data_IF_286100479851
#
_entry.id   IF_286100479851
#
_cell.length_a   1.000
_cell.length_b   1.000
_cell.length_c   1.000
_cell.angle_alpha   90.00
_cell.angle_beta   90.00
_cell.angle_gamma   90.00
#
_symmetry.space_group_name_H-M   'P 1'
#
loop_
_entity.id
_entity.type
_entity.pdbx_description
1 polymer ?
#
# COMPACT_ATOMS: atom_id res chain seq x y z
N UNK A 1 -41.41 16.49 -14.90
CA UNK A 1 -40.53 17.46 -14.12
C UNK A 1 -40.60 17.26 -13.15
N UNK A 2 -39.77 16.81 -12.69
CA UNK A 2 -39.25 16.21 -11.12
C UNK A 2 -39.51 17.55 -10.42
N UNK A 3 -40.53 18.46 -9.84
CA UNK A 3 -40.00 19.30 -8.72
C UNK A 3 -39.67 18.55 -7.35
N UNK A 4 -38.09 18.72 -6.93
CA UNK A 4 -37.76 18.26 -5.44
C UNK A 4 -38.43 18.71 -4.59
N UNK A 5 -39.36 18.27 -4.25
CA UNK A 5 -40.13 18.56 -2.83
C UNK A 5 -39.33 17.79 -2.16
N UNK A 6 -39.01 18.67 -1.35
CA UNK A 6 -37.98 17.93 -0.05
C UNK A 6 -39.13 17.32 0.97
N UNK A 7 -39.07 16.41 1.29
CA UNK A 7 -39.77 15.82 2.40
C UNK A 7 -40.23 16.23 3.73
N UNK A 8 -41.26 16.29 4.42
CA UNK A 8 -41.51 16.72 5.47
C UNK A 8 -40.55 16.81 6.48
N UNK A 9 -40.09 15.39 6.61
CA UNK A 9 -38.72 14.78 7.48
C UNK A 9 -37.90 15.78 6.90
N UNK A 10 -37.31 15.93 5.70
CA UNK A 10 -35.94 16.45 5.45
C UNK A 10 -35.96 17.97 5.71
N UNK A 11 -37.24 18.62 5.66
CA UNK A 11 -36.99 19.92 6.23
C UNK A 11 -36.96 20.10 7.45
N UNK A 12 -37.75 19.35 8.25
CA UNK A 12 -37.31 19.37 9.52
C UNK A 12 -35.87 19.20 9.78
N UNK A 13 -35.10 18.08 9.36
CA UNK A 13 -33.61 17.81 9.80
C UNK A 13 -33.24 19.14 9.37
N UNK A 14 -33.29 19.95 8.52
CA UNK A 14 -32.76 20.94 8.26
C UNK A 14 -33.21 22.07 9.13
N UNK A 15 -34.75 22.25 9.56
CA UNK A 15 -34.54 23.59 10.56
C UNK A 15 -33.30 22.99 12.06
N UNK A 16 -33.96 21.91 12.63
CA UNK A 16 -33.01 20.92 13.61
C UNK A 16 -31.56 21.82 13.68
N UNK A 17 -30.67 21.57 12.32
CA UNK A 17 -29.15 21.40 12.36
C UNK A 17 -29.12 23.27 12.38
N UNK A 18 -30.18 24.09 12.48
CA UNK A 18 -29.85 25.24 11.81
C UNK A 18 -30.44 26.00 13.44
N UNK A 19 -30.84 25.70 14.23
CA UNK A 19 -31.17 26.02 15.51
C UNK A 19 -30.10 26.10 16.37
N UNK A 20 -29.90 27.88 16.93
CA UNK A 20 -28.83 27.72 17.73
C UNK A 20 -27.24 28.57 16.70
N UNK A 21 -27.66 28.40 15.36
CA UNK A 21 -26.52 29.51 14.41
C UNK A 21 -26.89 30.83 14.50
N UNK A 22 -26.21 31.41 15.02
CA UNK A 22 -25.82 33.28 14.89
C UNK A 22 -25.46 33.18 13.51
N UNK A 23 -26.36 34.08 12.45
CA UNK A 23 -26.20 34.53 11.82
C UNK A 23 -24.42 35.48 11.62
N UNK A 24 -24.02 35.27 10.59
CA UNK A 24 -22.78 36.64 10.57
C UNK A 24 -22.80 37.71 10.43
N UNK A 25 -24.18 38.08 10.46
CA UNK A 25 -24.76 39.63 10.44
C UNK A 25 -25.62 40.18 11.24
N UNK A 26 -26.29 39.19 12.64
CA UNK A 26 -27.05 39.54 13.60
C UNK A 26 -26.37 40.45 14.43
N UNK A 27 -26.99 42.01 14.46
CA UNK A 27 -26.66 42.67 15.60
C UNK A 27 -25.70 43.94 14.42
N UNK A 28 -25.27 43.98 12.88
CA UNK A 28 -24.45 44.45 12.40
C UNK A 28 -25.45 45.41 11.71
N UNK A 29 -25.16 47.07 12.39
CA UNK A 29 -25.60 47.71 11.60
C UNK A 29 -25.31 48.52 10.16
N UNK A 30 -25.87 48.33 9.00
CA UNK A 30 -25.48 49.01 8.12
C UNK A 30 -24.94 47.77 6.90
N UNK A 31 -25.25 46.51 7.33
CA UNK A 31 -25.33 45.66 6.39
C UNK A 31 -27.25 45.39 6.41
N UNK A 32 -27.52 45.00 5.07
CA UNK A 32 -28.56 45.06 4.80
C UNK A 32 -29.83 44.07 5.39
N UNK A 33 -30.21 44.51 5.78
CA UNK A 33 -30.90 43.34 6.82
C UNK A 33 -32.78 43.96 5.46
N UNK A 34 -33.07 42.96 4.93
CA UNK A 34 -33.75 43.12 4.14
C UNK A 34 -35.16 43.26 4.96
N UNK A 35 -35.81 44.15 4.82
CA UNK A 35 -37.22 44.57 5.46
C UNK A 35 -38.39 43.51 4.81
N UNK A 36 -38.98 43.44 5.68
CA UNK A 36 -40.01 41.57 5.40
C UNK A 36 -40.56 42.29 4.13
N UNK A 37 -41.03 43.52 3.42
CA UNK A 37 -41.91 43.81 2.43
C UNK A 37 -40.61 43.51 1.09
N UNK A 38 -38.99 44.05 1.40
CA UNK A 38 -38.31 43.86 0.56
C UNK A 38 -37.85 42.05 0.21
N UNK A 39 -38.25 41.73 1.09
CA UNK A 39 -38.07 40.04 1.01
C UNK A 39 -39.15 39.42 0.64
N UNK A 40 -40.59 40.34 0.69
CA UNK A 40 -41.87 39.53 -0.19
C UNK A 40 -41.15 40.00 -1.51
N UNK A 41 -40.88 41.17 -2.03
CA UNK A 41 -40.21 41.61 -3.46
C UNK A 41 -39.36 41.00 -4.18
N UNK A 42 -38.63 40.83 -3.59
CA UNK A 42 -37.48 39.57 -3.84
C UNK A 42 -37.87 37.95 -4.03
N UNK A 43 -38.80 38.00 -3.10
CA UNK A 43 -39.71 36.51 -3.47
C UNK A 43 -40.07 36.56 -4.53
N UNK A 44 -41.12 37.52 -4.78
CA UNK A 44 -42.01 37.79 -6.27
C UNK A 44 -41.23 37.46 -7.48
N UNK A 45 -39.62 38.28 -7.69
CA UNK A 45 -38.78 38.50 -8.57
C UNK A 45 -38.17 37.49 -9.08
N UNK A 46 -37.86 36.62 -8.00
CA UNK A 46 -37.19 35.48 -7.87
C UNK A 46 -37.83 34.56 -7.94
N UNK A 47 -39.16 34.45 -8.27
CA UNK A 47 -40.31 33.30 -8.42
C UNK A 47 -40.93 33.47 -10.12
N UNK A 48 -41.64 32.22 -10.09
CA UNK A 48 -42.13 32.01 -11.32
C UNK A 48 -41.32 32.36 -13.05
N UNK A 49 -41.81 32.14 -14.09
CA UNK A 49 -41.30 32.21 -15.17
C UNK A 49 -40.41 33.38 -15.64
N UNK A 50 -40.08 34.56 -14.80
CA UNK A 50 -39.04 35.73 -14.83
C UNK A 50 -37.58 35.35 -14.17
N UNK A 51 -38.00 34.45 -13.14
CA UNK A 51 -36.80 34.07 -12.85
C UNK A 51 -35.56 33.21 -13.96
N UNK A 52 -34.25 33.96 -14.52
CA UNK A 52 -33.54 33.39 -15.16
C UNK A 52 -33.23 32.04 -15.09
N UNK A 53 -33.35 31.29 -14.09
CA UNK A 53 -32.98 29.70 -13.60
C UNK A 53 -34.74 28.94 -13.83
N UNK A 54 -35.65 29.71 -14.12
CA UNK A 54 -36.97 29.11 -14.14
C UNK A 54 -37.14 28.05 -15.59
N UNK A 55 -37.68 26.84 -15.35
CA UNK A 55 -37.44 25.78 -16.45
C UNK A 55 -36.04 25.24 -16.83
N UNK A 56 -34.97 25.68 -16.50
CA UNK A 56 -33.59 25.32 -16.45
C UNK A 56 -33.78 23.82 -16.19
N UNK A 57 -33.18 22.43 -16.81
CA UNK A 57 -32.89 21.20 -16.63
C UNK A 57 -31.66 20.97 -15.59
N UNK A 58 -31.94 20.35 -14.21
CA UNK A 58 -31.07 20.42 -13.37
C UNK A 58 -29.87 19.41 -14.13
N UNK A 59 -28.76 20.49 -13.87
CA UNK A 59 -27.16 20.38 -14.94
C UNK A 59 -26.75 18.59 -14.62
N UNK A 60 -27.19 18.03 -13.61
CA UNK A 60 -27.08 16.80 -13.57
C UNK A 60 -27.85 15.64 -14.38
N UNK A 61 -28.15 15.53 -15.37
CA UNK A 61 -28.59 14.50 -16.24
C UNK A 61 -27.59 13.84 -16.70
N UNK A 62 -27.61 12.33 -17.37
CA UNK A 62 -26.33 11.86 -17.35
C UNK A 62 -25.52 12.44 -18.62
N UNK A 63 -25.80 12.81 -19.80
CA UNK A 63 -25.80 13.81 -21.11
C UNK A 63 -24.47 14.91 -20.22
N UNK A 64 -25.32 15.49 -19.80
CA UNK A 64 -24.38 16.76 -19.25
C UNK A 64 -22.82 16.04 -18.71
N UNK A 65 -23.00 14.74 -17.21
CA UNK A 65 -22.55 14.15 -16.17
C UNK A 65 -21.20 13.72 -17.56
N UNK A 66 -21.47 13.18 -18.54
CA UNK A 66 -20.87 12.44 -19.60
C UNK A 66 -19.86 13.83 -20.05
N UNK A 67 -20.39 14.85 -20.78
CA UNK A 67 -19.52 15.92 -21.86
C UNK A 67 -18.81 16.88 -20.47
N UNK A 68 -19.30 16.69 -19.30
CA UNK A 68 -18.41 17.68 -18.31
C UNK A 68 -17.06 16.34 -17.79
N UNK A 69 -17.49 15.34 -17.67
CA UNK A 69 -16.19 14.34 -17.80
C UNK A 69 -15.30 14.12 -18.68
N UNK A 70 -15.78 14.29 -19.74
CA UNK A 70 -14.84 14.15 -21.35
C UNK A 70 -14.05 15.46 -21.21
N UNK A 71 -14.94 16.88 -21.15
CA UNK A 71 -14.26 17.89 -21.38
C UNK A 71 -12.98 17.89 -19.94
N UNK A 72 -12.89 17.62 -18.99
CA UNK A 72 -11.68 17.60 -18.02
C UNK A 72 -11.36 16.18 -18.10
N UNK A 73 -11.52 15.23 -19.14
CA UNK A 73 -10.10 13.95 -18.77
C UNK A 73 -8.92 14.82 -19.73
N UNK A 74 -7.85 14.31 -19.23
CA UNK A 74 -6.35 14.41 -19.60
C UNK A 74 -6.41 15.75 -19.41
N UNK A 75 -6.67 16.86 -19.49
CA UNK A 75 -6.33 18.19 -18.87
C UNK A 75 -5.60 17.94 -17.13
N UNK A 76 -4.25 18.36 -17.75
CA UNK A 76 -3.38 18.47 -16.63
C UNK A 76 -3.32 20.24 -15.58
N UNK A 77 -3.02 20.18 -14.70
CA UNK A 77 -2.87 22.04 -14.27
C UNK A 77 -0.99 22.23 -14.74
N UNK A 78 -1.42 23.58 -15.13
CA UNK A 78 -0.01 24.23 -15.66
C UNK A 78 1.21 24.47 -14.42
N UNK A 79 2.21 24.14 -14.72
CA UNK A 79 3.40 24.24 -13.54
C UNK A 79 3.34 25.50 -12.55
N UNK A 80 2.68 26.50 -13.24
CA UNK A 80 2.48 27.77 -12.74
C UNK A 80 1.22 27.50 -11.27
N UNK A 81 0.14 26.90 -11.97
CA UNK A 81 -1.08 26.72 -11.56
C UNK A 81 -0.80 25.49 -10.16
N UNK A 82 0.14 24.50 -10.19
CA UNK A 82 0.72 23.61 -9.35
C UNK A 82 1.85 24.27 -8.37
N UNK A 83 2.31 25.48 -8.57
CA UNK A 83 3.07 25.77 -8.05
C UNK A 83 2.34 26.50 -6.74
N UNK A 84 1.08 27.21 -7.53
CA UNK A 84 -0.01 28.28 -6.81
C UNK A 84 -0.71 27.57 -5.67
N UNK A 85 -0.99 26.27 -5.90
CA UNK A 85 -1.50 25.06 -5.13
C UNK A 85 -1.23 24.76 -4.00
N UNK A 86 0.43 24.79 -4.41
CA UNK A 86 1.46 24.47 -3.56
C UNK A 86 2.05 25.10 -2.46
N UNK A 87 2.40 26.34 -2.96
CA UNK A 87 2.44 27.71 -2.32
C UNK A 87 1.17 28.03 -1.28
N UNK A 88 0.03 27.73 -1.34
CA UNK A 88 -1.18 27.94 -0.53
C UNK A 88 -1.10 27.19 0.60
N UNK A 89 -1.01 25.70 0.48
CA UNK A 89 -0.99 24.71 1.41
C UNK A 89 0.99 24.36 2.11
N UNK A 90 2.00 24.88 1.48
CA UNK A 90 2.88 25.53 2.62
C UNK A 90 2.37 25.79 4.19
N UNK A 91 2.73 25.09 5.09
CA UNK A 91 2.50 25.68 6.34
C UNK A 91 0.90 25.22 6.53
N UNK A 92 0.06 24.80 5.88
CA UNK A 92 -1.18 24.81 6.92
C UNK A 92 -1.37 23.26 7.55
N UNK A 93 -1.09 23.78 8.85
CA UNK A 93 -1.19 22.27 9.67
C UNK A 93 -2.50 22.28 10.49
N UNK A 94 -3.58 21.07 10.53
CA UNK A 94 -4.39 20.49 10.49
C UNK A 94 -4.33 21.00 12.21
N UNK A 95 -5.39 21.75 13.26
CA UNK A 95 -5.04 22.04 14.16
C UNK A 95 -5.41 20.27 15.56
N UNK A 96 -4.91 20.36 16.58
CA UNK A 96 -4.91 18.76 17.54
C UNK A 96 -6.46 18.95 17.65
N UNK A 97 -7.41 19.79 17.56
CA UNK A 97 -8.78 19.51 17.97
C UNK A 97 -9.39 18.75 16.35
N UNK A 98 -8.89 19.24 15.68
CA UNK A 98 -9.46 18.97 13.75
C UNK A 98 -9.12 17.67 13.74
N UNK A 99 -7.55 17.11 14.25
CA UNK A 99 -6.92 15.94 13.64
C UNK A 99 -7.75 15.01 15.00
N UNK A 100 -7.95 15.20 15.85
CA UNK A 100 -8.96 14.06 16.96
C UNK A 100 -10.24 13.91 15.85
N UNK A 101 -10.79 15.28 15.54
CA UNK A 101 -12.32 15.15 15.01
C UNK A 101 -12.50 14.25 13.69
N UNK A 102 -11.25 14.57 12.69
CA UNK A 102 -10.94 13.30 11.38
C UNK A 102 -10.63 12.21 11.96
N UNK A 103 -10.07 11.91 12.67
CA UNK A 103 -9.86 10.75 13.89
C UNK A 103 -10.90 9.82 13.71
N UNK A 104 -11.91 10.46 14.76
CA UNK A 104 -12.69 9.75 15.20
C UNK A 104 -13.83 9.48 14.37
N UNK A 105 -14.30 10.58 13.25
CA UNK A 105 -15.09 9.79 11.87
C UNK A 105 -14.76 8.81 11.30
N UNK A 106 -13.21 8.61 10.74
CA UNK A 106 -12.38 7.65 10.39
C UNK A 106 -12.26 6.25 11.59
N UNK A 107 -12.61 6.81 11.99
CA UNK A 107 -12.37 4.96 13.30
C UNK A 107 -13.65 4.82 13.78
N UNK A 108 -13.96 3.38 14.60
CA UNK A 108 -14.87 2.63 15.03
C UNK A 108 -15.99 3.16 14.65
N UNK A 109 -17.31 2.75 14.78
CA UNK A 109 -18.41 2.51 14.19
C UNK A 109 -18.92 3.92 13.23
N UNK A 110 -18.40 5.28 13.72
CA UNK A 110 -18.29 6.06 13.20
C UNK A 110 -18.18 6.03 11.22
N UNK A 111 -16.86 5.66 11.51
CA UNK A 111 -16.74 4.84 10.22
C UNK A 111 -17.45 4.34 9.33
N UNK A 112 -18.03 4.44 8.31
CA UNK A 112 -19.25 4.01 7.34
C UNK A 112 -18.41 2.40 6.66
N UNK A 113 -17.01 2.46 6.53
CA UNK A 113 -16.29 0.86 5.84
C UNK A 113 -15.75 0.43 7.84
N UNK A 114 -16.28 0.60 9.01
CA UNK A 114 -16.52 0.05 10.54
C UNK A 114 -16.84 -1.32 10.15
N UNK A 115 -16.46 -2.67 9.98
CA UNK A 115 -16.31 -4.04 10.54
C UNK A 115 -17.74 -4.72 9.06
N UNK A 116 -17.03 -3.66 8.06
CA UNK A 116 -17.12 -4.28 5.92
C UNK A 116 -16.06 -4.42 6.15
N UNK A 117 -16.30 -5.38 5.28
CA UNK A 117 -14.67 -6.49 4.22
C UNK A 117 -14.51 -5.44 3.57
N UNK A 118 -13.26 -4.67 3.51
CA UNK A 118 -12.61 -3.75 1.94
C UNK A 118 -13.37 -4.13 0.50
N UNK A 119 -13.59 -3.34 -0.16
CA UNK A 119 -14.61 -3.82 -1.43
C UNK A 119 -13.07 -4.67 -2.14
N UNK A 120 -11.68 -4.44 -1.62
CA UNK A 120 -10.37 -4.90 -2.02
C UNK A 120 -9.85 -6.24 -1.29
N UNK A 121 -10.73 -6.50 0.20
CA UNK A 121 -10.45 -7.63 0.98
C UNK A 121 -10.52 -9.12 0.41
N UNK A 122 -9.78 -9.77 0.16
CA UNK A 122 -9.75 -11.55 -0.59
C UNK A 122 -9.80 -11.37 -2.11
N UNK A 123 -9.95 -10.15 -2.77
CA UNK A 123 -9.56 -10.60 -4.04
C UNK A 123 -8.74 -10.23 -4.54
N UNK A 124 -8.10 -11.34 -5.06
CA UNK A 124 -6.97 -12.27 -5.77
C UNK A 124 -6.58 -11.17 -7.21
N UNK A 125 -4.89 -10.14 -7.28
CA UNK A 125 -4.87 -9.87 -8.99
C UNK A 125 -4.50 -10.95 -9.90
N UNK A 126 -5.20 -10.58 -10.92
CA UNK A 126 -5.34 -11.14 -12.28
C UNK A 126 -3.63 -11.48 -12.41
N UNK A 127 -3.45 -12.66 -12.81
CA UNK A 127 -1.96 -13.41 -13.26
C UNK A 127 -1.12 -11.89 -14.18
N UNK A 128 -1.95 -11.32 -15.32
CA UNK A 128 -1.50 -10.02 -15.55
C UNK A 128 -1.19 -9.30 -15.33
N UNK A 129 -2.35 -8.61 -13.97
CA UNK A 129 -2.19 -7.76 -13.26
C UNK A 129 -0.79 -7.77 -12.54
N UNK A 130 -0.77 -8.76 -11.62
CA UNK A 130 0.24 -9.10 -10.64
C UNK A 130 1.77 -8.76 -12.08
N UNK A 131 1.92 -9.63 -13.00
CA UNK A 131 3.10 -9.29 -14.48
C UNK A 131 3.19 -8.28 -14.08
N UNK A 132 2.22 -6.98 -14.68
CA UNK A 132 2.43 -5.36 -14.91
C UNK A 132 3.07 -5.10 -13.64
N UNK A 133 2.27 -5.52 -12.39
CA UNK A 133 2.92 -4.95 -10.85
C UNK A 133 4.63 -5.24 -10.84
N UNK A 134 5.11 -6.89 -11.33
CA UNK A 134 6.26 -6.76 -11.00
C UNK A 134 7.41 -6.06 -11.80
N UNK A 135 7.13 -5.93 -12.95
CA UNK A 135 7.64 -5.48 -14.09
C UNK A 135 8.12 -4.13 -13.60
N UNK A 136 6.98 -3.02 -13.42
CA UNK A 136 7.20 -1.72 -12.52
C UNK A 136 8.00 -1.48 -11.50
N UNK A 137 8.03 -2.67 -10.57
CA UNK A 137 8.82 -2.85 -9.41
C UNK A 137 10.57 -3.32 -9.60
N UNK A 138 10.54 -4.01 -10.76
CA UNK A 138 12.15 -4.03 -11.09
C UNK A 138 12.79 -3.22 -11.78
N UNK A 139 14.20 -3.37 -10.84
CA UNK A 139 14.73 -1.87 -11.04
C UNK A 139 14.38 -0.47 -10.33
N UNK A 140 13.23 -0.77 -9.25
CA UNK A 140 13.31 0.16 -8.32
C UNK A 140 14.19 0.32 -7.52
N UNK A 141 15.04 1.86 -7.49
CA UNK A 141 16.43 1.86 -6.87
C UNK A 141 16.00 3.14 -5.36
N UNK A 142 15.23 3.64 -5.28
CA UNK A 142 14.57 4.72 -4.20
C UNK A 142 14.83 4.22 -3.24
N UNK A 143 14.60 2.90 -2.60
CA UNK A 143 14.74 2.41 -1.53
C UNK A 143 16.09 1.76 -0.94
N UNK A 144 16.88 1.47 -2.31
CA UNK A 144 18.14 0.75 -2.29
C UNK A 144 19.08 1.54 -1.90
N UNK A 145 19.70 1.43 -0.45
CA UNK A 145 20.55 2.03 0.21
C UNK A 145 19.86 3.17 0.87
N UNK A 146 18.84 3.56 1.05
CA UNK A 146 18.26 4.25 1.42
C UNK A 146 18.53 4.09 3.64
N UNK A 147 19.27 5.06 4.45
CA UNK A 147 19.27 4.67 6.02
C UNK A 147 18.65 5.54 6.75
N UNK A 148 17.93 4.78 7.27
CA UNK A 148 17.17 5.67 8.41
C UNK A 148 18.19 6.68 9.39
N UNK A 149 17.30 7.49 9.75
CA UNK A 149 17.97 8.79 10.53
C UNK A 149 18.30 8.15 12.08
N UNK A 150 19.25 7.90 13.05
CA UNK A 150 19.49 7.21 14.53
C UNK A 150 18.22 7.36 15.14
N UNK A 151 17.36 8.67 14.87
CA UNK A 151 16.32 8.52 15.98
C UNK A 151 15.26 7.49 15.08
N UNK A 152 14.88 7.40 14.24
CA UNK A 152 13.68 6.62 13.42
C UNK A 152 14.26 5.10 13.57
N UNK A 153 15.93 4.81 13.98
CA UNK A 153 16.01 3.12 14.04
C UNK A 153 15.85 3.14 15.45
N UNK A 154 15.62 3.90 16.72
CA UNK A 154 15.58 3.81 17.57
C UNK A 154 13.81 3.53 17.86
N UNK A 155 13.14 4.62 17.23
CA UNK A 155 11.41 4.72 17.46
C UNK A 155 11.06 3.13 17.24
N UNK A 156 11.93 2.37 15.80
CA UNK A 156 11.51 1.45 15.69
C UNK A 156 12.28 -0.37 16.32
N UNK A 157 12.89 0.34 17.05
CA UNK A 157 13.55 -0.59 18.10
C UNK A 157 12.76 -0.72 19.45
N UNK A 158 12.04 0.68 19.70
CA UNK A 158 11.51 0.50 21.15
C UNK A 158 10.42 -0.20 20.83
N UNK A 159 9.30 0.16 19.59
CA UNK A 159 8.57 0.06 19.28
C UNK A 159 8.35 -2.33 19.20
N UNK A 160 9.53 -2.43 18.85
CA UNK A 160 10.18 -3.96 18.68
C UNK A 160 9.88 -4.36 20.11
N UNK A 161 10.56 -3.69 21.01
CA UNK A 161 10.83 -4.11 22.40
C UNK A 161 9.76 -4.07 23.15
N UNK A 162 8.66 -2.84 22.92
CA UNK A 162 6.82 -3.08 23.71
C UNK A 162 6.62 -4.43 22.71
N UNK A 163 6.74 -4.74 22.47
CA UNK A 163 5.84 -6.19 21.69
C UNK A 163 5.50 -7.20 23.25
N UNK A 164 4.14 -7.51 23.56
CA UNK A 164 3.78 -7.89 24.49
C UNK A 164 4.28 -9.84 24.26
N UNK A 165 3.99 -10.43 24.88
CA UNK A 165 4.36 -12.17 24.49
C UNK A 165 3.58 -12.30 23.33
N UNK A 166 2.09 -12.26 23.63
CA UNK A 166 1.28 -13.07 22.60
C UNK A 166 1.37 -12.47 21.23
N UNK A 167 1.95 -11.14 20.88
CA UNK A 167 2.05 -10.53 20.21
C UNK A 167 3.21 -11.42 19.22
N UNK A 168 4.58 -11.47 20.17
CA UNK A 168 5.66 -11.97 19.81
C UNK A 168 5.64 -13.56 19.57
N UNK A 169 4.82 -14.23 19.92
CA UNK A 169 4.11 -15.72 19.67
C UNK A 169 3.16 -15.62 18.56
N UNK A 170 2.16 -15.11 18.03
CA UNK A 170 1.26 -14.62 16.70
C UNK A 170 2.88 -14.10 15.29
N UNK A 171 3.23 -13.46 15.60
CA UNK A 171 4.68 -13.34 14.90
C UNK A 171 5.30 -14.58 14.15
N UNK A 172 5.86 -15.10 15.78
CA UNK A 172 6.86 -16.18 14.97
C UNK A 172 6.12 -17.46 14.66
N UNK A 173 4.40 -17.50 14.87
CA UNK A 173 3.67 -18.69 13.97
C UNK A 173 3.59 -18.14 12.56
N UNK A 174 3.45 -16.61 12.67
CA UNK A 174 3.39 -16.41 11.31
C UNK A 174 4.94 -16.60 10.14
N UNK A 175 5.88 -16.51 11.17
CA UNK A 175 6.70 -16.66 10.02
C UNK A 175 7.98 -17.92 10.50
N UNK A 176 7.16 -19.06 10.82
CA UNK A 176 7.73 -20.39 10.84
C UNK A 176 6.75 -21.47 10.41
N UNK A 177 7.23 -22.71 10.36
CA UNK A 177 6.22 -23.65 9.58
C UNK A 177 5.59 -23.07 8.58
N UNK A 178 4.72 -23.74 7.72
CA UNK A 178 3.71 -23.31 7.24
C UNK A 178 3.08 -21.99 7.41
N UNK A 179 3.01 -21.26 8.12
CA UNK A 179 2.88 -19.96 8.19
C UNK A 179 3.71 -18.65 7.39
N UNK A 180 5.22 -19.74 7.13
CA UNK A 180 5.90 -18.60 6.88
C UNK A 180 5.98 -18.88 5.00
N UNK A 181 6.14 -18.13 4.23
CA UNK A 181 5.64 -18.10 2.72
C UNK A 181 7.02 -19.05 2.13
N UNK A 182 7.94 -19.03 2.36
CA UNK A 182 9.33 -19.47 1.79
C UNK A 182 8.97 -20.80 2.86
N UNK A 183 8.37 -21.18 3.34
CA UNK A 183 7.98 -22.65 3.87
C UNK A 183 7.40 -23.68 2.01
N UNK A 184 8.39 -24.88 2.24
CA UNK A 184 8.10 -26.04 0.99
C UNK A 184 7.88 -26.97 1.57
N UNK A 185 7.08 -27.29 2.71
CA UNK A 185 6.16 -28.53 2.54
C UNK A 185 7.20 -29.78 3.82
N UNK A 186 7.91 -29.15 4.39
CA UNK A 186 9.43 -29.78 5.18
C UNK A 186 9.75 -30.40 4.68
N UNK A 187 10.68 -30.07 3.14
CA UNK A 187 11.59 -29.98 2.78
C UNK A 187 13.52 -30.45 3.58
N UNK A 188 13.09 -29.76 4.16
CA UNK A 188 14.36 -29.12 5.18
C UNK A 188 14.52 -30.48 6.54
N UNK A 189 13.07 -30.94 6.56
CA UNK A 189 13.50 -32.32 7.56
C UNK A 189 13.47 -33.78 6.93
N UNK A 190 13.60 -33.85 5.88
CA UNK A 190 13.63 -35.21 4.37
C UNK A 190 15.43 -35.40 4.82
N UNK A 191 15.43 -36.94 5.26
CA UNK A 191 16.43 -37.26 5.33
C UNK A 191 17.54 -36.87 4.22
N UNK A 192 19.04 -36.74 5.03
CA UNK A 192 20.12 -37.23 3.56
C UNK A 192 20.37 -38.58 3.37
N UNK A 193 20.86 -38.51 1.81
CA UNK A 193 21.60 -40.11 1.95
C UNK A 193 22.58 -40.64 2.84
N UNK A 194 23.03 -41.83 2.67
CA UNK A 194 23.54 -42.40 3.87
C UNK A 194 25.32 -41.88 3.14
N UNK A 195 25.34 -41.37 1.89
CA UNK A 195 26.42 -40.78 1.07
C UNK A 195 26.29 -39.70 1.62
N UNK A 196 25.98 -39.12 2.31
CA UNK A 196 26.12 -37.51 2.46
C UNK A 196 27.34 -37.19 4.11
N UNK A 197 28.23 -37.92 4.17
CA UNK A 197 29.12 -37.84 4.91
C UNK A 197 30.03 -36.78 5.30
N UNK A 198 30.87 -36.48 6.30
CA UNK A 198 31.50 -35.09 6.34
C UNK A 198 32.97 -35.52 5.50
N UNK A 199 33.40 -36.38 5.13
CA UNK A 199 34.16 -37.26 4.28
C UNK A 199 34.30 -36.91 2.97
N UNK A 200 32.34 -36.86 2.35
CA UNK A 200 32.55 -36.14 1.19
C UNK A 200 32.71 -34.90 1.17
N UNK A 201 31.66 -34.75 1.99
CA UNK A 201 31.77 -32.50 2.33
C UNK A 201 32.83 -32.24 2.23
N UNK A 202 34.41 -33.15 3.02
CA UNK A 202 35.50 -32.28 2.91
C UNK A 202 36.12 -32.55 1.45
N UNK A 203 35.82 -33.49 0.77
CA UNK A 203 36.47 -33.84 -0.25
C UNK A 203 35.69 -32.93 -1.45
N UNK A 204 34.48 -32.56 -1.31
CA UNK A 204 33.93 -31.51 -2.12
C UNK A 204 34.58 -29.90 -1.57
N UNK A 205 34.75 -29.70 -0.74
CA UNK A 205 35.49 -28.51 -0.39
C UNK A 205 37.02 -28.35 -1.00
N UNK A 206 37.55 -29.29 -0.84
CA UNK A 206 38.97 -29.64 -1.18
C UNK A 206 39.51 -29.95 -2.77
N UNK A 207 38.10 -30.35 -3.24
CA UNK A 207 38.28 -30.08 -4.51
C UNK A 207 38.13 -28.30 -5.13
N UNK A 208 37.45 -27.62 -4.44
CA UNK A 208 37.25 -26.70 -4.67
C UNK A 208 37.68 -25.47 -3.96
N UNK A 209 39.20 -25.91 -3.36
CA UNK A 209 39.54 -25.22 -2.76
C UNK A 209 39.40 -24.43 -1.57
N UNK A 210 38.09 -24.76 -0.69
CA UNK A 210 37.85 -23.93 -0.58
C UNK A 210 36.91 -22.63 -0.92
N UNK A 211 36.53 -22.10 -1.71
CA UNK A 211 36.57 -21.20 -2.67
C UNK A 211 35.03 -21.10 -3.42
N UNK A 212 34.35 -20.62 -3.29
CA UNK A 212 32.62 -20.16 -3.29
C UNK A 212 32.59 -20.32 -4.92
N UNK A 213 32.00 -21.31 -5.49
CA UNK A 213 31.79 -21.87 -7.03
C UNK A 213 30.38 -20.62 -7.38
N UNK A 214 30.49 -19.68 -6.45
CA UNK A 214 29.84 -18.25 -7.29
C UNK A 214 30.07 -17.78 -7.22
N UNK A 215 30.90 -16.73 -6.06
CA UNK A 215 31.40 -15.43 -5.86
C UNK A 215 32.80 -15.33 -5.68
N UNK A 216 33.59 -16.53 -5.71
CA UNK A 216 34.96 -16.73 -5.50
C UNK A 216 35.59 -16.26 -4.00
N UNK A 217 34.71 -15.67 -3.26
CA UNK A 217 35.07 -15.62 -1.91
C UNK A 217 35.72 -16.92 -1.31
N UNK A 218 36.75 -16.48 -0.75
CA UNK A 218 38.22 -17.95 -0.10
C UNK A 218 37.32 -18.65 1.17
N UNK A 219 37.59 -19.75 1.78
CA UNK A 219 37.25 -19.65 3.19
C UNK A 219 35.48 -19.92 3.21
N UNK A 220 35.26 -20.47 1.99
CA UNK A 220 33.87 -21.19 1.85
C UNK A 220 33.95 -22.55 2.35
N UNK A 221 32.98 -22.92 3.51
CA UNK A 221 32.81 -24.26 3.69
C UNK A 221 31.68 -24.76 3.75
N UNK A 222 30.60 -24.68 3.05
CA UNK A 222 28.90 -24.86 3.28
C UNK A 222 28.88 -26.06 1.56
N UNK A 223 28.77 -27.14 1.37
CA UNK A 223 28.75 -28.21 0.41
C UNK A 223 26.75 -27.91 0.22
N UNK A 224 26.60 -27.62 -1.12
CA UNK A 224 25.12 -27.28 -1.98
C UNK A 224 25.12 -28.47 -2.65
N UNK A 225 23.88 -28.81 -2.83
CA UNK A 225 23.36 -29.96 -3.60
C UNK A 225 22.62 -29.03 -4.58
N UNK A 226 23.38 -29.28 -6.44
CA UNK A 226 23.11 -28.43 -7.79
C UNK A 226 21.38 -27.91 -8.12
N UNK A 227 20.92 -29.84 -7.87
CA UNK A 227 19.36 -30.28 -8.23
C UNK A 227 19.14 -30.14 -7.06
N UNK A 228 19.54 -29.68 -6.35
CA UNK A 228 18.66 -29.74 -4.44
C UNK A 228 17.55 -31.01 -3.79
N UNK A 229 18.68 -31.98 -4.72
CA UNK A 229 17.75 -33.47 -4.37
C UNK A 229 19.02 -33.88 -3.30
N UNK A 230 18.67 -34.08 -1.84
CA UNK A 230 19.56 -34.89 -1.15
C UNK A 230 20.44 -36.04 -1.08
N UNK A 231 19.30 -36.57 -2.29
CA UNK A 231 20.24 -38.33 -1.94
C UNK A 231 21.29 -38.24 -3.35
N UNK A 232 21.31 -37.02 -4.40
CA UNK A 232 22.08 -36.97 -5.35
C UNK A 232 23.39 -36.91 -4.81
N UNK A 233 24.14 -37.76 -4.17
CA UNK A 233 25.58 -37.08 -3.76
C UNK A 233 26.47 -37.12 -4.61
N UNK A 234 26.71 -37.49 -6.16
CA UNK A 234 27.63 -37.31 -6.83
C UNK A 234 27.96 -36.32 -7.04
N UNK A 235 29.62 -36.58 -7.40
CA UNK A 235 30.89 -35.03 -6.68
C UNK A 235 30.16 -33.92 -7.79
N UNK A 236 29.95 -34.11 -8.62
CA UNK A 236 29.51 -32.89 -10.05
C UNK A 236 28.48 -32.14 -9.72
N UNK A 237 27.53 -32.85 -8.96
CA UNK A 237 26.40 -32.20 -7.77
C UNK A 237 26.95 -31.51 -6.98
N UNK A 238 27.26 -31.51 -6.25
CA UNK A 238 28.11 -30.75 -5.13
C UNK A 238 29.00 -30.13 -5.38
N UNK A 239 28.83 -28.81 -4.47
CA UNK A 239 29.64 -27.19 -4.87
C UNK A 239 29.70 -27.11 -3.43
N UNK A 240 30.98 -26.42 -3.51
CA UNK A 240 31.03 -25.17 -2.60
C UNK A 240 30.52 -23.87 -2.19
N UNK A 241 29.77 -23.22 -1.69
CA UNK A 241 29.45 -22.64 -1.49
C UNK A 241 29.99 -21.21 -0.07
N UNK A 242 29.88 -19.84 0.21
CA UNK A 242 30.05 -19.26 1.30
C UNK A 242 28.75 -19.35 1.45
N UNK A 243 28.79 -18.53 3.29
CA UNK A 243 27.40 -18.49 3.77
C UNK A 243 26.22 -17.86 2.68
N UNK A 244 26.46 -16.52 2.49
CA UNK A 244 25.70 -15.78 1.73
C UNK A 244 24.97 -16.29 0.79
N UNK A 245 26.05 -16.80 -0.38
CA UNK A 245 25.63 -17.57 -1.62
C UNK A 245 24.78 -19.03 -0.93
N UNK A 246 25.64 -19.44 -0.23
CA UNK A 246 24.19 -20.94 -0.12
C UNK A 246 23.06 -20.66 0.96
N UNK A 247 22.77 -19.43 1.40
CA UNK A 247 21.15 -19.30 1.62
C UNK A 247 20.98 -18.34 0.16
N UNK A 248 21.40 -17.44 -0.27
CA UNK A 248 20.42 -17.14 -1.80
C UNK A 248 19.93 -17.82 -2.59
N UNK A 249 20.99 -18.86 -2.90
CA UNK A 249 20.40 -19.87 -4.09
C UNK A 249 19.41 -20.69 -3.99
N UNK A 250 18.99 -20.61 -2.88
CA UNK A 250 17.48 -21.55 -1.91
C UNK A 250 16.44 -20.76 -2.86
N UNK A 251 16.18 -20.22 -3.54
CA UNK A 251 15.24 -19.21 -3.71
C UNK A 251 15.73 -18.86 -5.19
N UNK A 252 14.45 -19.42 -5.97
CA UNK A 252 14.32 -19.34 -8.02
C UNK A 252 15.39 -21.04 -8.17
N UNK A 253 15.01 -22.03 -7.67
CA UNK A 253 15.97 -23.19 -7.87
C UNK A 253 16.12 -23.72 -9.11
N UNK A 254 15.26 -23.38 -9.93
CA UNK A 254 15.44 -23.54 -11.16
C UNK A 254 16.09 -22.61 -12.07
N UNK A 255 16.24 -21.39 -11.87
CA UNK A 255 17.37 -20.76 -12.39
C UNK A 255 18.81 -20.87 -11.96
N UNK A 256 18.72 -21.23 -10.43
CA UNK A 256 20.32 -21.90 -10.40
C UNK A 256 20.91 -22.84 -10.19
N UNK A 257 19.83 -24.15 -10.25
CA UNK A 257 20.44 -25.09 -10.99
C UNK A 257 20.39 -25.16 -12.69
N UNK A 258 20.29 -24.35 -13.70
CA UNK A 258 20.50 -24.05 -14.54
C UNK A 258 21.81 -23.02 -14.63
N UNK A 259 22.40 -22.19 -13.62
CA UNK A 259 23.22 -21.13 -13.81
C UNK A 259 24.40 -22.43 -13.13
N UNK A 260 24.26 -23.53 -12.32
CA UNK A 260 25.41 -23.81 -11.95
C UNK A 260 25.60 -25.38 -13.00
N UNK A 261 24.59 -25.57 -13.72
CA UNK A 261 25.08 -26.72 -14.79
C UNK A 261 25.33 -26.23 -15.82
N UNK A 262 25.35 -25.17 -16.28
CA UNK A 262 26.21 -24.26 -17.62
C UNK A 262 27.55 -24.07 -16.93
N UNK A 263 27.42 -23.29 -15.67
CA UNK A 263 28.96 -23.04 -15.87
C UNK A 263 29.99 -24.20 -15.40
N UNK A 264 30.87 -23.87 -17.05
CA UNK A 264 32.01 -24.18 -17.02
C UNK A 264 33.18 -24.19 -15.59
N UNK A 265 33.10 -25.20 -14.99
CA UNK A 265 34.32 -25.21 -14.10
C UNK A 265 35.61 -25.06 -14.34
N UNK A 266 36.10 -23.66 -14.09
CA UNK A 266 37.61 -23.86 -14.50
C UNK A 266 38.34 -24.45 -13.54
N UNK A 267 39.14 -25.74 -13.54
CA UNK A 267 40.00 -26.67 -12.73
C UNK A 267 41.25 -26.13 -12.70
#
# INVERSE_FOLDING_TARGET
>A
MSTNIFTEEHRRKLSESRKGRIPWNKGKKGVQICSEETRKKLSKANSGVKNPMFGRKNPHSEKWKKHHSEALKGKKHSEETKLKMSLSQKGHSVSKGTKLKIGKANSGENNYWYGKPGVMTGKKHSIETRKKMSEKLLGNKHTLGYKHSKESIEKIRQASLNLTQEQRDKISKANSGEGNANWKGGISFEPYGKDWTLRLKRQIRERDNYICQRCSKENSNHVHHVDYKKENCKSENLITLCKVCNSAVNFNREYWTEYFNNKTYLY
#
